data_IF_392017652331
#
_entry.id   IF_392017652331
#
_cell.length_a   1.000
_cell.length_b   1.000
_cell.length_c   1.000
_cell.angle_alpha   90.00
_cell.angle_beta   90.00
_cell.angle_gamma   90.00
#
_symmetry.space_group_name_H-M   'P 1'
#
loop_
_entity.id
_entity.type
_entity.pdbx_description
1 polymer ?
#
# COMPACT_ATOMS: atom_id res chain seq x y z
N UNK A 1 15.75 12.20 13.97
CA UNK A 1 14.34 11.45 13.60
C UNK A 1 14.73 10.94 12.35
N UNK A 2 14.55 9.73 11.92
CA UNK A 2 15.41 8.91 10.59
C UNK A 2 13.74 8.39 9.61
N UNK A 3 14.18 8.48 8.86
CA UNK A 3 12.59 8.33 7.70
C UNK A 3 12.87 6.54 8.47
N UNK A 4 11.76 6.04 7.88
CA UNK A 4 11.44 4.64 7.59
C UNK A 4 12.77 4.08 6.82
N UNK A 5 13.08 2.55 7.36
CA UNK A 5 14.52 2.09 6.50
C UNK A 5 13.45 1.63 4.84
N UNK A 6 12.48 1.13 4.94
CA UNK A 6 11.60 0.67 3.55
C UNK A 6 10.17 1.44 3.48
N UNK A 7 9.54 1.12 2.83
CA UNK A 7 8.40 1.69 2.43
C UNK A 7 7.55 1.54 1.58
N UNK A 8 6.31 1.48 1.43
CA UNK A 8 5.25 1.70 0.21
C UNK A 8 3.84 2.19 0.55
N UNK A 9 3.97 3.51 0.09
CA UNK A 9 2.84 4.53 -0.01
C UNK A 9 2.40 4.64 -1.37
N UNK A 10 0.92 4.21 -1.33
CA UNK A 10 -0.18 4.84 -2.25
C UNK A 10 -1.36 5.49 -2.27
N UNK A 11 -2.04 6.54 -3.14
CA UNK A 11 -3.28 6.76 -2.88
C UNK A 11 -4.03 6.85 -4.46
N UNK A 12 -5.11 7.12 -4.29
CA UNK A 12 -5.85 7.86 -5.15
C UNK A 12 -7.50 7.97 -4.73
N UNK A 13 -8.40 9.04 -5.51
CA UNK A 13 -9.01 9.61 -5.15
C UNK A 13 -10.41 9.36 -6.69
N UNK A 14 -9.40 9.35 -7.76
CA UNK A 14 -9.81 9.46 -8.83
C UNK A 14 -10.02 8.20 -9.40
N UNK A 15 -11.44 7.39 -9.03
CA UNK A 15 -11.91 5.79 -9.33
C UNK A 15 -13.10 6.44 -10.29
N UNK A 16 -14.00 5.12 -11.01
CA UNK A 16 -15.14 5.52 -11.69
C UNK A 16 -16.21 6.19 -10.81
N UNK A 17 -16.10 5.73 -9.47
CA UNK A 17 -16.94 6.26 -8.60
C UNK A 17 -16.28 7.28 -8.08
N UNK A 18 -17.11 8.60 -7.68
CA UNK A 18 -16.65 9.66 -7.15
C UNK A 18 -17.06 9.74 -5.76
N UNK A 19 -17.14 8.42 -4.94
CA UNK A 19 -17.76 8.73 -3.54
C UNK A 19 -16.91 7.29 -2.91
N UNK A 20 -15.04 7.07 -3.95
CA UNK A 20 -14.71 6.37 -3.79
C UNK A 20 -13.14 6.95 -3.48
N UNK A 21 -12.52 6.29 -2.28
CA UNK A 21 -10.53 7.32 -2.30
C UNK A 21 -10.40 5.94 -1.64
N UNK A 22 -8.99 5.74 -1.95
CA UNK A 22 -8.49 4.64 -1.38
C UNK A 22 -6.79 5.12 -1.33
N UNK A 23 -6.36 4.75 0.14
CA UNK A 23 -4.87 4.92 0.47
C UNK A 23 -4.33 3.92 1.43
N UNK A 24 -2.99 3.66 1.19
CA UNK A 24 -2.56 2.22 1.38
C UNK A 24 -0.73 2.91 2.04
N UNK A 25 -0.11 2.47 3.41
CA UNK A 25 0.91 2.32 3.78
C UNK A 25 1.37 1.81 4.37
N UNK A 26 2.75 0.89 3.63
CA UNK A 26 2.87 -0.24 4.67
C UNK A 26 4.59 0.44 5.38
N UNK A 27 5.41 0.44 6.35
CA UNK A 27 6.70 0.92 6.33
C UNK A 27 7.47 -0.35 7.59
N UNK A 28 9.11 -0.32 7.15
CA UNK A 28 9.95 -1.35 8.05
C UNK A 28 9.76 0.01 10.09
N UNK A 29 8.78 0.01 10.69
CA UNK A 29 8.96 0.85 11.80
C UNK A 29 10.02 -0.09 12.91
N UNK A 30 10.76 0.56 13.72
CA UNK A 30 11.69 0.34 14.30
C UNK A 30 11.20 0.19 15.55
N UNK A 31 10.64 -0.66 16.47
CA UNK A 31 10.36 -0.63 17.50
C UNK A 31 10.84 -1.04 18.79
N UNK A 32 11.49 -0.92 20.29
CA UNK A 32 11.85 -1.38 21.33
C UNK A 32 12.90 -2.29 20.99
N UNK A 33 14.03 -2.42 20.30
CA UNK A 33 14.92 -3.09 19.89
C UNK A 33 14.88 -4.33 18.46
N UNK A 34 12.91 -4.56 18.25
CA UNK A 34 12.71 -5.36 16.91
C UNK A 34 12.06 -4.13 16.14
N UNK A 35 12.06 -5.04 14.64
CA UNK A 35 11.58 -4.39 14.39
C UNK A 35 10.56 -4.93 13.08
N UNK A 36 9.28 -4.46 12.93
CA UNK A 36 7.95 -5.06 12.21
C UNK A 36 7.81 -4.22 10.79
N UNK A 37 6.80 -4.76 10.33
CA UNK A 37 6.36 -4.04 9.06
C UNK A 37 5.00 -3.17 9.59
N UNK A 38 4.84 -2.26 9.92
CA UNK A 38 3.39 -1.31 10.24
C UNK A 38 2.95 -1.45 8.90
N UNK A 39 1.51 -1.22 8.86
CA UNK A 39 0.82 -0.84 7.74
C UNK A 39 -0.45 -0.21 8.30
N UNK A 40 -1.12 0.74 7.32
CA UNK A 40 -2.32 1.26 7.31
C UNK A 40 -2.86 1.42 6.19
N UNK A 41 -4.88 1.16 6.35
CA UNK A 41 -5.06 1.46 5.06
C UNK A 41 -6.80 1.88 5.31
N UNK A 42 -6.80 3.21 4.04
CA UNK A 42 -8.25 3.62 4.17
C UNK A 42 -8.87 3.40 3.34
N UNK A 43 -10.06 3.43 3.16
CA UNK A 43 -11.10 3.39 2.04
C UNK A 43 -12.23 4.04 2.29
N UNK A 44 -12.64 4.95 1.84
CA UNK A 44 -14.12 5.53 1.99
C UNK A 44 -14.96 5.19 0.63
N UNK A 45 -15.75 4.82 0.96
CA UNK A 45 -16.83 4.70 -0.03
C UNK A 45 -18.35 4.51 0.10
N UNK A 46 -19.08 5.60 -0.44
CA UNK A 46 -20.38 5.94 -0.54
C UNK A 46 -20.80 5.78 1.21
N UNK A 47 -20.21 7.07 1.48
CA UNK A 47 -20.37 7.40 3.04
C UNK A 47 -19.97 6.00 4.16
N UNK A 48 -19.09 5.65 3.93
CA UNK A 48 -18.36 4.26 4.27
C UNK A 48 -17.15 4.15 4.38
N UNK A 49 -16.18 4.07 5.67
CA UNK A 49 -14.67 3.90 6.01
C UNK A 49 -14.84 2.30 6.25
N UNK A 50 -13.31 2.33 5.52
CA UNK A 50 -12.89 0.78 5.78
C UNK A 50 -11.21 1.00 6.11
N UNK A 51 -11.35 0.21 7.26
CA UNK A 51 -9.58 0.71 8.04
C UNK A 51 -9.23 -0.54 8.33
N UNK A 52 -8.14 -0.67 7.33
CA UNK A 52 -6.93 -2.12 7.93
C UNK A 52 -5.91 -1.59 8.27
N UNK A 53 -5.35 -1.89 9.76
CA UNK A 53 -4.31 -1.88 10.26
C UNK A 53 -3.48 -2.55 11.58
N UNK A 54 -2.13 -2.55 10.91
CA UNK A 54 -1.40 -3.58 12.32
C UNK A 54 -2.41 -3.65 13.29
N UNK A 55 -3.02 -2.17 13.86
CA UNK A 55 -3.74 -2.35 15.52
C UNK A 55 -4.94 -2.70 15.39
N UNK A 56 -5.28 -3.09 14.73
CA UNK A 56 -7.05 -3.36 14.21
C UNK A 56 -7.10 -5.15 14.03
N UNK A 57 -5.85 -5.23 14.38
CA UNK A 57 -5.99 -6.68 13.76
C UNK A 57 -5.59 -7.41 12.58
N UNK A 58 -6.10 -6.60 11.11
CA UNK A 58 -5.82 -6.66 10.28
C UNK A 58 -4.16 -7.15 10.08
N UNK A 59 -3.80 -7.72 8.51
CA UNK A 59 -2.99 -8.23 8.43
C UNK A 59 -2.64 -8.66 6.92
N UNK A 60 -1.21 -8.36 6.32
CA UNK A 60 -0.55 -8.01 5.32
C UNK A 60 -0.39 -9.62 4.99
N UNK A 61 -1.16 -10.37 3.66
CA UNK A 61 -1.62 -11.88 3.47
C UNK A 61 0.00 -12.43 2.38
N UNK A 62 -0.19 -10.81 1.79
CA UNK A 62 0.67 -11.07 0.35
C UNK A 62 1.13 -9.38 0.22
N UNK A 63 2.85 -9.77 -0.25
CA UNK A 63 3.36 -8.19 -1.32
C UNK A 63 3.88 -9.42 -2.32
N UNK A 64 3.41 -8.98 -3.78
CA UNK A 64 3.91 -9.91 -4.64
C UNK A 64 4.50 -8.65 -5.34
N UNK A 65 5.88 -8.33 -6.05
CA UNK A 65 6.59 -7.23 -6.25
C UNK A 65 6.78 -8.03 -7.92
N UNK A 66 6.22 -8.04 -8.81
CA UNK A 66 6.36 -8.26 -10.04
C UNK A 66 7.00 -7.00 -11.57
N UNK A 67 7.85 -7.23 -12.61
CA UNK A 67 8.48 -6.38 -12.47
C UNK A 67 7.46 -5.34 -13.70
N UNK A 68 5.98 -5.64 -14.00
CA UNK A 68 5.23 -4.63 -13.81
C UNK A 68 3.96 -3.86 -13.20
N UNK A 69 3.92 -4.74 -12.17
CA UNK A 69 3.07 -4.18 -10.81
C UNK A 69 3.35 -4.93 -9.26
N UNK A 70 2.63 -4.12 -8.42
CA UNK A 70 2.72 -4.84 -7.44
C UNK A 70 1.31 -4.93 -6.69
N UNK A 71 1.34 -6.34 -5.91
CA UNK A 71 0.19 -6.85 -5.51
C UNK A 71 -0.07 -7.02 -4.36
N UNK A 72 -0.92 -6.47 -3.43
CA UNK A 72 -0.80 -6.69 -2.27
C UNK A 72 -2.33 -7.16 -1.83
N UNK A 73 -2.26 -8.35 -1.08
CA UNK A 73 -3.46 -8.84 -0.15
C UNK A 73 -3.70 -8.17 1.64
N UNK A 74 -4.61 -7.66 1.57
CA UNK A 74 -4.71 -7.14 3.61
C UNK A 74 -6.18 -7.66 3.39
N UNK A 75 -6.28 -9.02 4.89
CA UNK A 75 -7.18 -9.55 5.59
C UNK A 75 -7.54 -9.12 6.88
N UNK A 76 -8.80 -9.22 7.32
CA UNK A 76 -9.28 -8.93 8.63
C UNK A 76 -9.99 -10.07 8.61
N UNK A 77 -10.76 -9.72 9.97
CA UNK A 77 -12.38 -11.19 10.07
C UNK A 77 -13.64 -10.86 9.74
N UNK A 78 -12.86 -9.83 8.75
CA UNK A 78 -14.39 -9.70 8.41
C UNK A 78 -14.40 -9.38 6.71
N UNK A 79 -13.32 -8.81 6.31
CA UNK A 79 -13.29 -8.06 4.93
C UNK A 79 -11.46 -8.71 4.48
N UNK A 80 -11.67 -8.75 3.25
CA UNK A 80 -10.62 -9.10 1.81
C UNK A 80 -10.71 -7.63 1.44
N UNK A 81 -9.41 -7.47 1.06
CA UNK A 81 -9.03 -6.13 0.47
C UNK A 81 -7.73 -6.55 -0.21
N UNK A 82 -7.99 -6.62 -1.72
CA UNK A 82 -6.86 -7.02 -2.39
C UNK A 82 -6.67 -5.81 -3.62
N UNK A 83 -5.54 -5.13 -4.20
CA UNK A 83 -5.25 -3.92 -5.03
C UNK A 83 -3.86 -4.37 -5.65
N UNK A 84 -3.91 -4.04 -6.94
CA UNK A 84 -2.86 -3.74 -7.84
C UNK A 84 -2.46 -2.44 -8.35
N UNK A 85 -1.31 -1.84 -7.70
CA UNK A 85 -0.29 -0.82 -8.53
C UNK A 85 0.29 -1.32 -9.67
N UNK A 86 0.13 -0.64 -10.95
CA UNK A 86 0.52 -0.83 -12.09
C UNK A 86 1.58 -0.01 -12.22
N UNK A 87 3.14 -0.32 -12.75
CA UNK A 87 4.14 0.14 -12.16
C UNK A 87 4.80 1.10 -13.53
N UNK A 88 3.89 0.86 -14.48
CA UNK A 88 3.94 1.98 -15.89
C UNK A 88 3.62 2.98 -15.64
N UNK A 89 4.22 4.63 -16.05
CA UNK A 89 4.44 5.39 -15.67
C UNK A 89 5.50 5.77 -14.11
N UNK A 90 5.82 4.91 -13.54
CA UNK A 90 6.16 5.11 -12.46
C UNK A 90 8.32 5.56 -13.20
N UNK A 91 8.87 6.53 -12.71
CA UNK A 91 9.75 7.28 -12.56
C UNK A 91 10.63 6.43 -11.41
N UNK A 92 11.70 6.14 -11.06
CA UNK A 92 12.42 5.84 -10.50
C UNK A 92 13.71 7.50 -10.23
N UNK A 93 13.22 8.13 -9.97
CA UNK A 93 14.19 9.33 -9.56
C UNK A 93 14.79 8.83 -8.24
N UNK A 94 16.19 9.59 -8.46
CA UNK A 94 17.16 9.52 -7.53
C UNK A 94 17.09 10.64 -6.26
N UNK A 95 15.95 10.51 -5.91
CA UNK A 95 15.77 11.70 -4.89
C UNK A 95 16.10 11.20 -3.37
N UNK A 96 16.56 12.27 -2.77
CA UNK A 96 17.70 12.11 -1.95
C UNK A 96 16.93 11.66 -0.40
N UNK A 97 17.01 10.55 0.25
CA UNK A 97 16.54 10.07 1.02
C UNK A 97 17.59 9.64 2.02
N UNK A 98 16.76 10.91 3.59
CA UNK A 98 18.42 10.42 4.75
C UNK A 98 18.42 9.28 4.82
N UNK A 99 19.84 9.03 5.09
CA UNK A 99 20.27 7.76 5.57
C UNK A 99 21.52 8.12 6.13
N UNK A 100 21.42 8.60 7.46
CA UNK A 100 22.39 8.65 8.59
C UNK A 100 23.45 9.25 8.03
N UNK A 101 23.33 11.18 7.19
CA UNK A 101 23.92 11.79 6.55
C UNK A 101 24.35 11.53 5.64
N UNK A 102 24.63 10.63 4.81
CA UNK A 102 25.01 10.06 3.44
C UNK A 102 24.11 9.76 2.30
N UNK A 103 24.14 9.95 1.23
CA UNK A 103 22.99 10.77 0.21
C UNK A 103 23.35 8.89 -0.68
N UNK A 104 22.58 8.27 -0.49
CA UNK A 104 22.90 6.98 -0.64
C UNK A 104 21.23 6.34 -1.19
N UNK A 105 20.52 6.61 -1.54
CA UNK A 105 18.66 5.98 -1.71
C UNK A 105 18.57 6.07 -3.28
N UNK A 106 17.23 5.26 -3.64
CA UNK A 106 16.62 5.48 -4.69
C UNK A 106 15.66 5.01 -4.85
N UNK A 107 14.55 6.39 -4.50
CA UNK A 107 12.70 6.51 -4.33
C UNK A 107 12.56 5.97 -5.54
N UNK A 108 11.15 5.29 -5.53
CA UNK A 108 10.44 5.11 -6.83
C UNK A 108 9.17 6.22 -6.94
N UNK A 109 9.08 6.78 -7.64
CA UNK A 109 7.62 7.63 -7.76
C UNK A 109 6.77 7.95 -8.72
N UNK A 110 5.46 7.99 -8.56
CA UNK A 110 4.77 8.49 -9.68
C UNK A 110 3.94 9.11 -9.03
N UNK A 111 2.94 10.11 -9.98
CA UNK A 111 1.92 10.65 -9.76
C UNK A 111 0.67 10.12 -10.75
N UNK A 112 0.98 9.64 -11.34
CA UNK A 112 0.12 8.97 -12.75
C UNK A 112 0.32 7.25 -12.74
N UNK A 113 0.18 6.42 -11.71
CA UNK A 113 0.08 4.88 -11.18
C UNK A 113 -1.37 4.73 -11.71
N UNK A 114 -1.80 3.67 -12.17
CA UNK A 114 -3.11 2.97 -11.83
C UNK A 114 -3.32 1.62 -10.70
N UNK A 115 -4.51 1.86 -10.44
CA UNK A 115 -4.54 1.22 -8.82
C UNK A 115 -6.10 0.21 -9.23
N UNK A 116 -5.73 -0.68 -9.25
CA UNK A 116 -6.87 -1.72 -9.56
C UNK A 116 -7.12 -1.77 -7.90
N UNK A 117 -8.14 -1.56 -7.60
CA UNK A 117 -8.85 -2.07 -6.41
C UNK A 117 -10.31 -3.17 -5.88
N UNK A 118 -10.14 -4.00 -5.22
CA UNK A 118 -11.51 -4.93 -4.64
C UNK A 118 -10.99 -4.75 -3.28
N UNK A 119 -12.41 -4.66 -3.00
CA UNK A 119 -12.75 -5.16 -1.39
C UNK A 119 -14.19 -5.85 -1.66
N UNK A 120 -13.95 -6.91 -0.39
CA UNK A 120 -14.77 -8.26 -0.41
C UNK A 120 -15.32 -8.60 1.02
N UNK A 121 -16.31 -8.79 1.48
CA UNK A 121 -16.88 -8.98 2.21
C UNK A 121 -16.66 -10.40 2.74
N UNK A 122 -16.08 -11.38 3.29
CA UNK A 122 -16.13 -12.72 3.98
C UNK A 122 -17.25 -13.40 4.45
N UNK A 123 -17.95 -12.64 5.38
CA UNK A 123 -18.62 -12.89 5.51
C UNK A 123 -19.83 -12.85 5.11
N UNK A 124 -20.28 -12.22 3.95
CA UNK A 124 -21.74 -12.04 3.05
C UNK A 124 -21.05 -12.40 1.80
N UNK A 125 -20.17 -12.77 1.22
CA UNK A 125 -19.19 -13.49 0.45
C UNK A 125 -20.09 -12.81 -0.79
N UNK A 126 -19.91 -11.62 -0.27
CA UNK A 126 -19.78 -10.34 -1.64
C UNK A 126 -18.98 -10.02 -2.21
N UNK A 127 -18.72 -9.15 -3.30
CA UNK A 127 -17.53 -7.75 -3.56
C UNK A 127 -18.42 -6.69 -3.23
N UNK A 128 -17.98 -5.67 -2.66
CA UNK A 128 -18.06 -4.20 -1.99
C UNK A 128 -17.36 -3.32 -3.48
N UNK A 129 -16.72 -3.64 -3.51
CA UNK A 129 -15.64 -2.93 -4.68
C UNK A 129 -15.01 -3.49 -5.87
N UNK A 130 -15.14 -3.29 -6.94
CA UNK A 130 -14.20 -3.83 -7.61
C UNK A 130 -13.80 -2.25 -9.14
N UNK A 131 -12.92 -1.76 -8.51
CA UNK A 131 -13.13 -0.40 -9.64
C UNK A 131 -11.13 -0.28 -9.96
N UNK A 132 -10.98 0.61 -10.80
CA UNK A 132 -9.80 1.32 -11.10
C UNK A 132 -10.02 2.60 -11.23
N UNK A 133 -8.48 2.73 -9.86
CA UNK A 133 -8.09 3.96 -9.79
C UNK A 133 -6.99 4.55 -11.00
N UNK A 134 -7.06 5.99 -11.49
CA UNK A 134 -6.27 6.34 -12.04
C UNK A 134 -5.65 7.58 -11.25
N UNK A 135 -4.64 8.22 -11.65
CA UNK A 135 -3.82 9.41 -11.00
C UNK A 135 -3.48 9.68 -9.80
N UNK A 136 -2.78 7.67 -9.22
CA UNK A 136 -2.88 7.28 -8.50
C UNK A 136 -1.24 8.49 -7.57
N UNK A 137 -1.35 8.52 -6.66
CA UNK A 137 0.31 8.67 -5.95
C UNK A 137 1.20 7.54 -5.76
N UNK A 138 2.06 7.10 -5.63
CA UNK A 138 2.99 6.02 -5.30
C UNK A 138 4.48 6.41 -5.18
N UNK A 139 4.66 6.20 -3.99
CA UNK A 139 5.95 6.03 -3.40
C UNK A 139 6.75 4.41 -3.17
N UNK A 140 7.69 4.16 -3.36
CA UNK A 140 8.48 2.96 -2.78
C UNK A 140 10.01 2.98 -2.18
N UNK A 141 10.48 2.81 -1.33
CA UNK A 141 11.66 2.69 -0.90
C UNK A 141 11.80 0.94 -0.41
N UNK A 142 13.04 0.19 -1.14
CA UNK A 142 13.53 -1.14 -0.81
C UNK A 142 11.98 -2.06 -0.25
N UNK A 143 11.42 -1.78 -1.15
CA UNK A 143 9.42 -2.77 -1.22
C UNK A 143 9.58 -4.39 -1.02
N UNK A 144 10.96 -4.59 -1.75
CA UNK A 144 11.34 -5.90 -1.48
C UNK A 144 11.51 -6.78 -0.10
N UNK A 145 11.44 -5.60 0.98
CA UNK A 145 12.04 -5.89 2.11
C UNK A 145 10.91 -5.77 3.33
N UNK A 146 9.72 -5.79 2.61
CA UNK A 146 8.57 -5.49 3.39
C UNK A 146 7.98 -6.62 2.77
N UNK A 147 8.09 -7.98 2.34
CA UNK A 147 7.39 -8.85 2.13
C UNK A 147 7.28 -9.62 3.71
N UNK A 148 5.61 -10.70 3.76
CA UNK A 148 5.24 -10.88 5.29
C UNK A 148 6.12 -12.16 5.25
N UNK A 149 7.15 -12.93 6.24
CA UNK A 149 7.43 -13.79 6.76
C UNK A 149 6.32 -15.22 6.16
N UNK A 150 6.54 -16.08 5.52
CA UNK A 150 5.74 -17.10 5.11
C UNK A 150 6.14 -17.66 6.95
N UNK A 151 4.79 -17.71 7.08
CA UNK A 151 4.13 -18.58 8.24
C UNK A 151 4.53 -20.10 7.80
#
# INVERSE_FOLDING_TARGET
KSFPIAWIWTQSNHFSNQNLSFMFSIAKVPFLGKRFNGFLSAIWYEGKFFKFATYTGARVKSLDINPDNIQILVEDKKYSLYFEIAKKGIESISLKAPQEGIMSGRIAESINSKIRLKLFDTKKRNIIIDDLGVNAGFESKDPETLKPKKR
#
